data_IF_092026174864
#
_entry.id   IF_092026174864
#
_cell.length_a   1.000
_cell.length_b   1.000
_cell.length_c   1.000
_cell.angle_alpha   90.00
_cell.angle_beta   90.00
_cell.angle_gamma   90.00
#
_symmetry.space_group_name_H-M   'P 1'
#
loop_
_entity.id
_entity.type
_entity.pdbx_description
1 polymer ?
#
# COMPACT_ATOMS: atom_id res chain seq x y z
N UNK A 1 -1.33 -17.29 -1.97
CA UNK A 1 -0.82 -17.24 -3.54
C UNK A 1 -2.40 -16.63 -4.37
N UNK A 2 -2.76 -18.43 -4.62
CA UNK A 2 -3.40 -18.61 -5.63
C UNK A 2 -5.09 -18.56 -5.05
N UNK A 3 -5.23 -17.91 -3.31
CA UNK A 3 -6.64 -18.25 -3.01
C UNK A 3 -7.10 -16.44 -3.47
N UNK A 4 -5.91 -15.54 -3.01
CA UNK A 4 -5.91 -14.25 -3.09
C UNK A 4 -6.11 -13.92 -4.64
N UNK A 5 -5.32 -14.55 -5.14
CA UNK A 5 -5.35 -13.81 -6.58
C UNK A 5 -6.52 -14.72 -7.59
N UNK A 6 -7.20 -15.43 -6.99
CA UNK A 6 -8.98 -15.85 -7.35
C UNK A 6 -9.87 -15.06 -6.86
N UNK A 7 -9.73 -14.12 -6.37
CA UNK A 7 -10.40 -13.57 -5.32
C UNK A 7 -10.22 -11.74 -5.64
N UNK A 8 -9.60 -11.61 -6.67
CA UNK A 8 -8.86 -10.03 -7.34
C UNK A 8 -10.09 -9.61 -8.19
N UNK A 9 -11.14 -10.29 -8.21
CA UNK A 9 -12.35 -9.52 -9.60
C UNK A 9 -13.40 -9.51 -8.64
N UNK A 10 -13.19 -9.89 -7.11
CA UNK A 10 -14.40 -9.48 -6.07
C UNK A 10 -13.19 -8.42 -5.10
N UNK A 11 -12.28 -8.12 -5.36
CA UNK A 11 -11.65 -6.83 -4.85
C UNK A 11 -11.80 -5.51 -5.84
N UNK A 12 -11.82 -4.28 -4.69
CA UNK A 12 -11.86 -3.17 -5.08
C UNK A 12 -10.12 -2.71 -5.80
N UNK A 13 -9.59 -1.79 -6.44
CA UNK A 13 -8.06 -1.93 -6.51
C UNK A 13 -7.40 -1.44 -5.14
N UNK A 14 -8.02 -0.61 -4.24
CA UNK A 14 -7.39 -0.04 -2.98
C UNK A 14 -7.28 -1.46 -1.81
N UNK A 15 -8.24 -2.44 -2.25
CA UNK A 15 -7.83 -3.46 -1.11
C UNK A 15 -7.18 -4.69 -1.82
N UNK A 16 -6.60 -4.74 -3.31
CA UNK A 16 -5.78 -5.53 -3.74
C UNK A 16 -4.34 -4.68 -3.72
N UNK A 17 -4.34 -3.32 -3.27
CA UNK A 17 -3.23 -2.57 -3.64
C UNK A 17 -2.31 -2.51 -1.88
N UNK A 18 -3.41 -2.97 -1.26
CA UNK A 18 -3.12 -2.64 0.72
C UNK A 18 -3.07 -4.14 1.11
N UNK A 19 -3.57 -5.34 0.29
CA UNK A 19 -3.23 -6.57 0.49
C UNK A 19 -2.01 -6.84 0.44
N UNK A 20 -1.79 -6.33 -1.07
CA UNK A 20 -0.45 -6.94 -1.53
C UNK A 20 0.89 -5.91 -1.10
N UNK A 21 1.11 -4.83 -0.77
CA UNK A 21 1.58 -3.84 0.34
C UNK A 21 2.12 -4.61 1.73
N UNK A 22 0.99 -5.62 2.50
CA UNK A 22 0.97 -6.21 3.52
C UNK A 22 1.97 -7.13 2.95
N UNK A 23 1.55 -8.10 2.01
CA UNK A 23 1.65 -9.32 1.61
C UNK A 23 3.82 -9.42 1.21
N UNK A 24 3.81 -8.19 0.77
CA UNK A 24 5.03 -7.81 -0.04
C UNK A 24 6.27 -7.64 0.88
N UNK A 25 6.26 -7.21 2.35
CA UNK A 25 6.73 -6.84 3.14
C UNK A 25 6.12 -7.38 4.49
N UNK A 26 6.60 -8.07 5.22
CA UNK A 26 5.98 -8.81 6.53
C UNK A 26 6.49 -7.64 7.91
N UNK A 27 7.56 -6.06 7.43
CA UNK A 27 7.32 -5.38 8.19
C UNK A 27 6.30 -4.30 8.54
N UNK A 28 5.59 -4.16 6.86
CA UNK A 28 4.08 -3.14 7.14
C UNK A 28 2.49 -3.97 8.09
N UNK A 29 2.75 -2.82 8.87
CA UNK A 29 1.16 -3.24 9.87
C UNK A 29 0.11 -2.34 9.58
N UNK A 30 0.57 -1.78 8.83
CA UNK A 30 -0.87 -0.96 8.44
C UNK A 30 -0.53 -0.27 7.11
N UNK A 31 -1.30 0.12 6.70
CA UNK A 31 -1.84 0.97 4.89
C UNK A 31 -2.94 1.70 5.24
N UNK A 32 -2.89 2.79 4.34
CA UNK A 32 -3.77 4.19 4.03
C UNK A 32 -3.81 4.43 2.53
N UNK A 33 -4.96 4.88 2.39
CA UNK A 33 -5.04 5.06 0.53
C UNK A 33 -6.47 5.49 0.58
N UNK A 34 -7.11 5.98 -0.62
CA UNK A 34 -8.39 6.57 -0.48
C UNK A 34 -8.07 8.02 0.15
N UNK A 35 -7.11 9.33 -0.34
CA UNK A 35 -6.90 10.30 0.50
C UNK A 35 -6.72 10.31 2.20
N UNK A 36 -6.42 8.80 2.53
CA UNK A 36 -5.73 8.39 4.20
C UNK A 36 -7.35 8.56 4.75
N UNK A 37 -8.47 8.41 4.37
CA UNK A 37 -9.60 8.11 4.90
C UNK A 37 -9.74 6.33 5.28
N UNK A 38 -9.29 5.48 4.55
CA UNK A 38 -9.71 4.24 4.54
C UNK A 38 -8.04 3.52 4.81
N UNK A 39 -8.49 2.72 5.92
CA UNK A 39 -7.44 1.82 6.65
C UNK A 39 -7.35 0.66 6.87
N UNK A 40 -6.01 -0.43 6.50
CA UNK A 40 -6.20 -1.63 6.53
C UNK A 40 -5.27 -2.38 7.41
N UNK A 41 -5.69 -2.75 8.66
CA UNK A 41 -4.87 -3.21 9.70
C UNK A 41 -4.57 -4.42 9.58
N UNK A 42 -3.51 -5.11 10.29
CA UNK A 42 -2.76 -6.39 9.87
C UNK A 42 -3.14 -7.47 11.04
N UNK A 43 -2.72 -8.03 11.82
CA UNK A 43 -2.66 -8.86 12.70
C UNK A 43 -1.21 -8.38 13.49
N UNK A 44 -0.19 -7.73 13.03
CA UNK A 44 0.71 -7.20 13.71
C UNK A 44 0.46 -5.70 14.17
N UNK A 45 0.84 -5.46 15.60
CA UNK A 45 0.48 -4.61 16.32
C UNK A 45 1.77 -3.11 16.03
N UNK A 46 1.05 -1.78 15.87
CA UNK A 46 2.21 -0.74 15.21
C UNK A 46 2.44 -0.31 16.90
N UNK A 47 3.92 0.04 16.72
CA UNK A 47 4.56 0.56 17.71
C UNK A 47 4.01 2.00 18.53
N UNK A 48 3.11 2.83 16.98
CA UNK A 48 2.50 4.17 17.54
C UNK A 48 1.83 4.09 19.28
N UNK A 49 2.21 4.77 20.05
CA UNK A 49 1.47 4.83 20.72
C UNK A 49 0.44 5.84 20.80
N UNK A 50 0.36 7.04 19.94
CA UNK A 50 -0.85 7.95 19.71
C UNK A 50 -1.60 7.36 18.94
N UNK A 51 -3.04 7.44 19.62
CA UNK A 51 -4.58 6.65 18.73
C UNK A 51 -4.84 8.11 17.60
N UNK A 52 -4.02 9.02 17.41
CA UNK A 52 -4.05 10.40 16.30
C UNK A 52 -3.93 9.94 15.20
N UNK A 53 -4.58 10.62 13.95
CA UNK A 53 -3.72 10.64 12.78
C UNK A 53 -4.40 11.79 11.86
N UNK A 54 -2.97 13.02 10.97
CA UNK A 54 -3.47 14.02 11.02
C UNK A 54 -3.25 14.22 8.93
N UNK A 55 -4.22 13.83 8.39
CA UNK A 55 -3.92 14.33 6.94
C UNK A 55 -3.01 15.43 6.33
N UNK A 56 -2.57 16.54 7.14
CA UNK A 56 -1.70 17.07 7.01
C UNK A 56 -0.58 16.54 6.98
N UNK A 57 -0.21 15.41 8.00
CA UNK A 57 1.09 14.75 8.17
C UNK A 57 1.24 13.96 6.84
N UNK A 58 0.12 13.09 6.46
CA UNK A 58 0.37 12.63 5.01
C UNK A 58 0.29 13.11 3.83
N UNK A 59 0.03 14.65 3.46
CA UNK A 59 0.01 15.02 2.64
C UNK A 59 1.65 15.40 2.66
N UNK A 60 2.20 15.50 3.77
CA UNK A 60 3.75 15.75 4.13
C UNK A 60 4.51 14.84 3.82
N UNK A 61 3.88 13.76 3.71
CA UNK A 61 5.07 12.09 3.75
C UNK A 61 4.69 12.23 2.32
N UNK A 62 3.58 12.25 1.45
CA UNK A 62 3.45 12.38 -0.08
C UNK A 62 4.20 13.38 -1.32
N UNK A 63 4.97 14.65 -0.46
CA UNK A 63 5.08 15.88 -1.31
C UNK A 63 6.71 15.62 -0.77
N UNK A 64 6.99 14.98 0.60
CA UNK A 64 8.56 14.76 0.63
C UNK A 64 9.61 14.23 -0.33
N UNK A 65 10.98 14.36 -0.53
CA UNK A 65 11.79 14.19 -1.81
C UNK A 65 11.67 12.89 -1.10
N UNK A 66 12.67 12.41 0.54
CA UNK A 66 12.68 10.54 0.15
C UNK A 66 10.95 10.71 0.95
N UNK A 67 10.24 9.82 -0.32
CA UNK A 67 9.27 9.22 0.42
C UNK A 67 9.11 7.40 1.47
N UNK A 68 10.40 7.09 1.69
CA UNK A 68 10.51 5.53 2.90
C UNK A 68 10.98 6.51 3.80
N UNK A 69 10.55 5.52 4.62
CA UNK A 69 10.94 5.39 6.22
C UNK A 69 10.67 7.04 7.16
N UNK A 70 9.79 7.70 7.07
CA UNK A 70 9.33 9.24 7.25
C UNK A 70 9.23 8.68 8.35
N UNK A 71 9.61 9.22 9.84
CA UNK A 71 9.01 8.93 10.95
C UNK A 71 7.78 9.47 10.92
N UNK A 72 7.10 8.52 11.96
CA UNK A 72 5.92 9.05 12.18
C UNK A 72 5.37 8.36 13.86
N UNK A 73 5.93 9.05 14.86
CA UNK A 73 5.87 8.84 16.06
C UNK A 73 6.85 7.21 16.59
N UNK A 74 6.52 6.85 16.83
CA UNK A 74 7.21 5.27 17.42
C UNK A 74 7.13 4.90 15.86
N UNK A 75 6.76 4.88 14.87
CA UNK A 75 6.49 4.28 14.04
C UNK A 75 7.15 5.24 12.10
N UNK A 76 7.13 4.56 11.11
CA UNK A 76 7.63 5.00 9.96
C UNK A 76 6.70 4.84 9.14
N UNK A 77 6.15 5.79 8.52
CA UNK A 77 5.87 5.72 6.89
C UNK A 77 6.41 6.09 6.02
N UNK A 78 5.72 5.03 4.97
CA UNK A 78 6.72 5.13 3.60
C UNK A 78 5.92 5.09 2.37
N UNK A 79 5.67 6.34 1.83
CA UNK A 79 4.41 6.47 0.72
C UNK A 79 5.13 5.71 -0.81
N UNK A 80 4.27 5.19 -1.31
CA UNK A 80 4.23 4.89 -2.62
C UNK A 80 2.93 5.36 -3.62
N UNK A 81 3.05 5.19 -5.23
CA UNK A 81 2.22 6.18 -5.78
C UNK A 81 1.99 5.22 -7.10
N UNK A 82 0.70 4.72 -7.01
CA UNK A 82 0.07 4.06 -8.32
C UNK A 82 -0.57 4.71 -9.12
N UNK A 83 -0.06 5.04 -10.60
CA UNK A 83 -1.36 5.91 -11.34
C UNK A 83 -1.11 7.03 -10.16
N UNK A 84 -2.38 7.69 -10.47
CA UNK A 84 -2.29 9.20 -9.89
C UNK A 84 -2.75 9.47 -7.83
N UNK A 85 -2.92 8.11 -7.71
CA UNK A 85 -3.00 7.93 -5.91
C UNK A 85 -1.70 7.02 -5.58
N UNK A 86 -1.80 7.99 -3.54
CA UNK A 86 -0.84 7.76 -2.86
C UNK A 86 -1.43 6.56 -2.36
N UNK A 87 -0.68 5.72 -1.65
CA UNK A 87 -0.53 4.54 -0.49
C UNK A 87 0.28 4.60 0.47
N UNK A 88 0.42 4.83 1.30
CA UNK A 88 1.16 4.26 2.99
C UNK A 88 0.93 3.50 3.31
N UNK A 89 2.42 2.74 3.82
CA UNK A 89 2.48 1.91 4.35
C UNK A 89 2.85 2.18 5.38
N UNK A 90 2.44 1.83 6.46
CA UNK A 90 3.07 2.20 8.19
C UNK A 90 4.25 0.58 8.67
N UNK A 91 5.32 1.10 9.15
CA UNK A 91 5.65 -0.14 9.42
C UNK A 91 6.92 0.21 11.22
N UNK A 92 7.02 -0.71 11.50
CA UNK A 92 7.88 -0.41 12.85
C UNK A 92 9.42 -0.76 12.59
N UNK A 93 9.64 -1.09 11.36
CA UNK A 93 11.17 -1.19 11.52
C UNK A 93 11.45 -0.72 9.66
N UNK A 94 12.37 -0.08 9.63
CA UNK A 94 12.68 0.29 8.36
C UNK A 94 12.99 -0.64 6.83
N UNK A 95 12.19 0.13 6.06
CA UNK A 95 12.05 -0.43 4.54
C UNK A 95 13.66 -0.32 4.01
N UNK A 96 14.16 -1.67 4.03
CA UNK A 96 15.31 -1.37 2.78
C UNK A 96 14.97 -1.20 1.74
N UNK A 97 15.76 -1.19 0.70
CA UNK A 97 15.74 -1.35 -0.62
C UNK A 97 15.13 -2.34 -1.57
N UNK A 98 15.36 -3.54 -0.89
CA UNK A 98 14.75 -4.88 -1.60
C UNK A 98 13.36 -4.93 -0.98
N UNK A 99 12.70 -3.95 0.30
CA UNK A 99 11.33 -4.34 0.68
C UNK A 99 10.75 -3.72 -0.04
N UNK A 100 11.09 -1.94 -0.53
CA UNK A 100 10.18 -1.12 -1.00
C UNK A 100 9.90 -1.46 -2.93
N UNK A 101 11.39 -2.08 -3.40
CA UNK A 101 11.24 -2.96 -4.62
C UNK A 101 10.42 -3.81 -4.65
N UNK A 102 10.06 -4.68 -3.65
CA UNK A 102 9.33 -6.24 -3.22
C UNK A 102 7.84 -5.69 -3.66
N UNK A 103 7.49 -4.29 -2.71
CA UNK A 103 6.04 -3.95 -2.50
C UNK A 103 5.81 -3.30 -4.33
N UNK A 104 6.70 -2.44 -4.35
CA UNK A 104 6.24 -1.68 -5.77
C UNK A 104 6.26 -2.89 -6.69
N UNK A 105 6.68 -3.74 -6.49
CA UNK A 105 6.99 -5.07 -8.08
C UNK A 105 6.00 -5.66 -8.15
N UNK A 106 5.31 -6.13 -7.01
CA UNK A 106 4.37 -6.89 -7.10
C UNK A 106 3.27 -6.27 -7.21
N UNK A 107 2.93 -5.07 -6.51
CA UNK A 107 1.61 -4.29 -6.73
C UNK A 107 1.39 -3.70 -8.55
N UNK A 108 2.65 -3.10 -8.87
CA UNK A 108 2.69 -3.02 -10.10
C UNK A 108 2.26 -3.97 -10.93
N UNK A 109 2.81 -5.03 -10.92
CA UNK A 109 2.35 -6.21 -11.65
C UNK A 109 1.34 -7.12 -11.53
N UNK A 110 0.57 -6.85 -10.40
CA UNK A 110 -0.65 -7.33 -10.21
C UNK A 110 -1.76 -6.42 -10.78
N UNK A 111 -1.69 -5.01 -10.73
CA UNK A 111 -2.45 -3.90 -11.81
C UNK A 111 -2.04 -3.98 -12.91
N UNK A 112 -1.10 -4.46 -13.92
CA UNK A 112 -0.92 -4.33 -14.64
C UNK A 112 -1.95 -5.93 -15.74
N UNK A 113 -1.85 -6.92 -14.59
CA UNK A 113 -2.27 -7.80 -14.98
C UNK A 113 -4.19 -7.51 -14.80
N UNK A 114 -4.50 -6.85 -13.71
CA UNK A 114 -5.66 -6.51 -13.50
C UNK A 114 -6.70 -5.84 -15.15
N UNK A 115 -6.05 -4.70 -15.35
CA UNK A 115 -5.69 -3.86 -16.87
C UNK A 115 -5.96 -4.16 -18.10
N UNK A 116 -4.92 -5.32 -18.12
CA UNK A 116 -4.86 -6.14 -19.53
C UNK A 116 -6.39 -6.84 -19.62
N UNK A 117 -6.79 -7.40 -18.10
CA UNK A 117 -7.86 -7.87 -18.26
C UNK A 117 -8.79 -7.99 -18.81
N UNK A 118 -8.92 -6.48 -18.19
CA UNK A 118 -10.39 -5.49 -18.35
C UNK A 118 -10.01 -5.07 -20.09
N UNK A 119 -8.91 -4.71 -20.87
CA UNK A 119 -9.06 -4.56 -22.52
C UNK A 119 -9.85 -5.59 -22.53
N UNK A 120 -9.05 -6.79 -22.55
CA UNK A 120 -9.73 -8.40 -22.83
C UNK A 120 -10.94 -8.25 -23.41
N UNK A 121 -12.34 -8.39 -22.41
CA UNK A 121 -13.12 -8.61 -21.85
C UNK A 121 -14.27 -7.14 -22.76
N UNK A 122 -13.49 -6.06 -23.20
CA UNK A 122 -14.13 -4.65 -23.94
C UNK A 122 -14.12 -5.19 -25.23
N UNK A 123 -13.22 -6.26 -25.64
CA UNK A 123 -13.20 -6.42 -27.48
C UNK A 123 -13.92 -7.55 -27.33
N UNK A 124 -14.25 -8.18 -26.70
CA UNK A 124 -15.60 -9.34 -27.30
C UNK A 124 -16.73 -9.31 -27.19
N UNK A 125 -17.47 -8.13 -26.63
CA UNK A 125 -18.87 -7.94 -27.22
C UNK A 125 -18.90 -6.78 -28.92
#
# INVERSE_FOLDING_TARGET
>A
MDMLLQQLSLMSKDDVISVLMVHACNKVVKTYCAGVLQMYFTEKKTNRIAMSWSGLDFKNFEEAEDKLNQPYDEAYISAFTFGNESYFAEHNEKLNSDDAAQIFGLVFGALFKMNALQDENVTSE
#
